data_IF_243395305795
#
_entry.id   IF_243395305795
#
_cell.length_a   1.000
_cell.length_b   1.000
_cell.length_c   1.000
_cell.angle_alpha   90.00
_cell.angle_beta   90.00
_cell.angle_gamma   90.00
#
_symmetry.space_group_name_H-M   'P 1'
#
loop_
_entity.id
_entity.type
_entity.pdbx_description
1 polymer ?
#
# COMPACT_ATOMS: atom_id res chain seq x y z
N UNK A 1 40.40 -24.14 34.31
CA UNK A 1 38.78 -23.90 35.11
C UNK A 1 37.97 -23.49 33.71
N UNK A 2 36.91 -24.53 33.85
CA UNK A 2 35.61 -24.63 32.22
C UNK A 2 34.36 -23.73 33.31
N UNK A 3 34.26 -22.37 32.76
CA UNK A 3 33.13 -21.11 33.12
C UNK A 3 31.79 -22.34 32.91
N UNK A 4 31.30 -23.88 33.21
CA UNK A 4 29.69 -24.16 32.86
C UNK A 4 28.91 -23.12 33.35
N UNK A 5 28.48 -22.21 32.78
CA UNK A 5 27.75 -21.15 33.10
C UNK A 5 26.46 -21.98 32.66
N UNK A 6 25.71 -22.27 33.44
CA UNK A 6 24.27 -23.22 33.31
C UNK A 6 23.25 -21.93 32.96
N UNK A 7 22.98 -22.34 31.27
CA UNK A 7 22.31 -21.98 30.14
C UNK A 7 20.91 -21.81 31.38
N UNK A 8 20.47 -20.44 32.17
CA UNK A 8 19.18 -20.28 32.67
C UNK A 8 18.26 -19.57 32.32
N UNK A 9 18.40 -19.72 30.69
CA UNK A 9 17.64 -19.13 29.64
C UNK A 9 15.84 -19.32 30.05
N UNK A 10 15.10 -18.15 30.68
CA UNK A 10 13.42 -18.79 29.66
C UNK A 10 13.29 -19.45 28.48
N UNK A 11 12.39 -20.24 27.78
CA UNK A 11 12.17 -20.67 27.01
C UNK A 11 11.48 -19.45 26.04
N UNK A 12 11.39 -19.10 24.34
CA UNK A 12 11.10 -18.01 23.84
C UNK A 12 9.41 -18.67 24.18
N UNK A 13 8.59 -16.98 25.06
CA UNK A 13 7.38 -17.22 24.86
C UNK A 13 6.71 -17.68 23.60
N UNK A 14 5.80 -18.81 23.61
CA UNK A 14 5.07 -19.04 22.54
C UNK A 14 4.10 -17.85 22.45
N UNK A 15 4.39 -17.07 20.58
CA UNK A 15 3.58 -16.24 20.45
C UNK A 15 2.49 -16.69 20.71
N UNK A 16 1.05 -15.68 21.04
CA UNK A 16 -0.40 -15.86 21.02
C UNK A 16 -0.89 -14.81 20.23
N UNK A 17 -0.62 -15.29 18.82
CA UNK A 17 -1.17 -14.06 17.83
C UNK A 17 -2.12 -14.78 17.29
N UNK A 18 -3.52 -13.71 17.55
CA UNK A 18 -4.89 -14.27 17.68
C UNK A 18 -4.62 -14.10 15.58
N UNK A 19 -5.25 -15.29 15.26
CA UNK A 19 -5.26 -15.74 13.95
C UNK A 19 -6.28 -14.37 13.06
N UNK A 20 -6.85 -13.23 13.46
CA UNK A 20 -7.35 -12.04 13.41
C UNK A 20 -6.54 -10.69 13.46
N UNK A 21 -5.11 -10.75 13.74
CA UNK A 21 -4.16 -10.12 14.43
C UNK A 21 -3.30 -9.77 12.91
N UNK A 22 -3.80 -10.24 11.83
CA UNK A 22 -3.24 -9.67 10.68
C UNK A 22 -3.48 -8.34 10.41
N UNK A 23 -2.45 -8.33 9.58
CA UNK A 23 -2.94 -6.52 8.53
C UNK A 23 -4.02 -5.94 8.78
N UNK A 24 -5.41 -5.59 9.31
CA UNK A 24 -6.72 -6.09 9.20
C UNK A 24 -6.85 -4.25 8.17
N UNK A 25 -7.09 -4.70 7.25
CA UNK A 25 -7.51 -3.47 6.02
C UNK A 25 -8.61 -3.41 6.14
N UNK A 26 -9.58 -3.78 6.47
CA UNK A 26 -10.72 -3.55 7.39
C UNK A 26 -10.98 -2.74 8.56
N UNK A 27 -9.94 -2.34 9.11
CA UNK A 27 -9.96 -1.68 9.98
C UNK A 27 -10.73 -0.08 10.50
N UNK A 28 -11.38 0.52 11.07
CA UNK A 28 -12.08 1.10 10.58
C UNK A 28 -11.08 2.20 11.02
N UNK A 29 -10.67 3.66 10.13
CA UNK A 29 -9.54 4.36 10.38
C UNK A 29 -10.56 5.71 10.28
N UNK A 30 -9.94 6.35 11.72
CA UNK A 30 -10.54 7.72 11.69
C UNK A 30 -11.10 8.93 10.70
N UNK A 31 -12.24 9.48 10.58
CA UNK A 31 -12.67 10.22 9.43
C UNK A 31 -11.26 10.99 8.78
N UNK A 32 -11.05 11.28 7.45
CA UNK A 32 -10.29 11.45 6.78
C UNK A 32 -9.30 10.76 6.42
N UNK A 33 -8.96 9.90 6.71
CA UNK A 33 -7.67 8.54 6.46
C UNK A 33 -7.96 7.89 5.91
N UNK A 34 -7.50 7.46 4.72
CA UNK A 34 -7.32 6.13 3.83
C UNK A 34 -6.75 4.86 4.10
N UNK A 35 -7.82 3.93 4.23
CA UNK A 35 -7.64 2.50 4.33
C UNK A 35 -7.40 1.63 2.91
N UNK A 36 -6.18 0.97 3.43
CA UNK A 36 -5.46 0.08 2.05
C UNK A 36 -6.66 -0.40 1.24
N UNK A 37 -7.78 -1.07 1.80
CA UNK A 37 -9.19 -1.31 1.48
C UNK A 37 -9.45 -0.27 0.50
N UNK A 38 -10.01 0.90 0.59
CA UNK A 38 -10.10 1.96 -0.06
C UNK A 38 -8.93 2.41 -1.27
N UNK A 39 -8.03 2.43 -0.68
CA UNK A 39 -6.59 2.88 -1.83
C UNK A 39 -7.15 1.39 -2.72
N UNK A 40 -7.32 0.50 -2.46
CA UNK A 40 -7.21 -0.28 -3.67
C UNK A 40 -8.34 -0.60 -4.53
N UNK A 41 -10.08 0.14 -3.69
CA UNK A 41 -10.73 0.53 -4.64
C UNK A 41 -10.24 1.67 -5.86
N UNK A 42 -9.99 2.40 -4.87
CA UNK A 42 -9.28 3.92 -6.04
C UNK A 42 -8.64 3.19 -7.26
N UNK A 43 -7.44 2.36 -6.97
CA UNK A 43 -6.81 1.63 -8.05
C UNK A 43 -7.90 1.01 -9.12
N UNK A 44 -9.01 0.00 -8.93
CA UNK A 44 -9.33 -0.58 -9.45
C UNK A 44 -10.67 0.49 -10.46
N UNK A 45 -10.75 1.76 -9.58
CA UNK A 45 -11.52 2.25 -10.26
C UNK A 45 -11.06 3.27 -11.53
N UNK A 46 -9.85 3.67 -10.79
CA UNK A 46 -9.23 4.19 -11.82
C UNK A 46 -8.54 3.64 -12.93
N UNK A 47 -8.38 2.14 -13.01
CA UNK A 47 -7.98 1.09 -14.33
C UNK A 47 -9.28 0.87 -15.10
N UNK A 48 -10.69 1.14 -14.22
CA UNK A 48 -11.54 0.33 -15.32
C UNK A 48 -11.99 -1.01 -14.78
N UNK A 49 -11.56 -1.32 -13.32
CA UNK A 49 -11.71 -2.98 -13.40
C UNK A 49 -12.56 -3.38 -12.12
N UNK A 50 -13.65 -1.66 -12.04
CA UNK A 50 -14.08 -2.26 -10.66
C UNK A 50 -15.31 -2.97 -11.31
N UNK A 51 -15.48 -3.80 -10.12
CA UNK A 51 -17.14 -4.11 -10.19
C UNK A 51 -18.49 -3.39 -10.65
N UNK A 52 -18.76 -3.85 -12.19
CA UNK A 52 -20.12 -3.48 -12.49
C UNK A 52 -19.55 -1.95 -13.25
N UNK A 53 -18.38 -1.55 -13.42
CA UNK A 53 -17.82 -0.23 -14.36
C UNK A 53 -16.16 -0.70 -14.77
N UNK A 54 -16.72 -0.90 -16.44
CA UNK A 54 -15.67 -1.18 -17.39
C UNK A 54 -14.78 0.42 -17.63
N UNK A 55 -14.93 1.26 -17.16
CA UNK A 55 -14.75 2.87 -17.79
C UNK A 55 -13.89 3.08 -17.22
N UNK A 56 -12.45 3.69 -17.25
CA UNK A 56 -11.30 4.30 -15.93
C UNK A 56 -12.50 5.68 -15.68
N UNK A 57 -13.00 5.83 -14.24
CA UNK A 57 -13.14 6.06 -13.84
C UNK A 57 -12.45 7.92 -13.28
N UNK A 58 -12.77 8.99 -13.79
CA UNK A 58 -12.11 10.23 -13.00
C UNK A 58 -12.11 10.75 -11.84
N UNK A 59 -10.87 10.85 -11.51
CA UNK A 59 -10.79 11.52 -10.14
C UNK A 59 -11.98 11.62 -9.16
N UNK A 60 -12.78 13.10 -9.55
CA UNK A 60 -13.86 13.59 -8.73
C UNK A 60 -15.04 12.26 -8.74
N UNK A 61 -15.34 11.53 -9.86
CA UNK A 61 -16.38 10.64 -9.69
C UNK A 61 -16.09 9.49 -8.69
N UNK A 62 -14.74 9.01 -8.77
CA UNK A 62 -13.66 7.99 -7.64
C UNK A 62 -14.04 8.50 -6.15
N UNK A 63 -13.84 10.30 -6.03
CA UNK A 63 -14.26 10.56 -4.77
C UNK A 63 -15.26 10.77 -4.60
N UNK A 64 -16.28 10.86 -5.26
CA UNK A 64 -17.92 11.24 -4.64
C UNK A 64 -18.39 9.40 -4.30
N UNK A 65 -18.09 8.50 -5.16
CA UNK A 65 -18.51 7.21 -4.79
C UNK A 65 -17.85 6.58 -3.35
N UNK A 66 -16.10 6.96 -3.15
CA UNK A 66 -16.28 6.22 -2.37
C UNK A 66 -16.25 7.44 -1.15
N UNK A 67 -16.98 8.65 -1.07
CA UNK A 67 -17.11 9.96 -0.03
C UNK A 67 -16.19 9.94 0.26
N UNK A 68 -14.92 10.19 -0.14
CA UNK A 68 -13.51 11.05 -0.27
C UNK A 68 -13.35 12.01 -0.46
N UNK A 69 -12.27 13.22 -0.16
CA UNK A 69 -12.04 14.10 -0.73
C UNK A 69 -11.16 14.43 -1.86
N UNK A 70 -11.50 15.36 -2.66
CA UNK A 70 -10.88 14.97 -3.78
C UNK A 70 -9.56 15.00 -3.79
N UNK A 71 -8.61 15.75 -3.46
CA UNK A 71 -7.39 15.85 -2.83
C UNK A 71 -6.54 15.08 -2.71
N UNK A 72 -7.16 13.74 -1.58
CA UNK A 72 -6.69 12.47 -1.11
C UNK A 72 -6.52 11.87 -2.37
N UNK A 73 -7.65 11.62 -3.24
CA UNK A 73 -7.43 10.71 -4.66
C UNK A 73 -6.69 11.07 -5.65
N UNK A 74 -6.62 12.49 -5.62
CA UNK A 74 -5.55 12.99 -6.85
C UNK A 74 -3.93 12.52 -6.26
N UNK A 75 -4.14 13.18 -4.76
CA UNK A 75 -2.22 12.65 -4.12
C UNK A 75 -2.27 11.19 -4.48
N UNK A 76 -3.14 9.75 -4.30
CA UNK A 76 -3.10 8.80 -4.50
C UNK A 76 -2.85 8.08 -5.78
N UNK A 77 -3.44 8.80 -7.35
CA UNK A 77 -3.07 9.03 -8.67
C UNK A 77 -1.77 9.27 -8.79
N UNK A 78 -1.34 10.77 -8.16
CA UNK A 78 -0.16 11.06 -8.56
C UNK A 78 1.04 10.64 -8.07
N UNK A 79 0.87 9.69 -7.00
CA UNK A 79 2.21 8.64 -6.43
C UNK A 79 1.57 7.18 -7.36
N UNK A 80 1.04 6.83 -8.39
CA UNK A 80 1.01 5.50 -8.64
C UNK A 80 1.36 5.51 -9.97
N UNK A 81 1.94 6.47 -10.55
CA UNK A 81 3.03 6.28 -11.53
C UNK A 81 4.53 5.90 -10.39
N UNK A 82 4.99 4.61 -11.05
CA UNK A 82 5.98 4.03 -11.18
C UNK A 82 7.07 5.83 -11.24
N UNK A 83 8.23 5.60 -10.62
CA UNK A 83 9.27 6.46 -11.10
C UNK A 83 9.11 6.77 -12.78
N UNK A 84 9.39 7.89 -13.19
CA UNK A 84 9.40 7.63 -14.68
C UNK A 84 10.49 6.53 -15.12
N UNK A 85 10.32 6.02 -15.89
CA UNK A 85 11.46 5.05 -16.69
C UNK A 85 11.73 5.60 -17.51
N UNK A 86 12.47 6.67 -17.57
CA UNK A 86 12.80 7.92 -18.98
C UNK A 86 13.74 8.88 -17.98
N UNK A 87 14.21 8.49 -17.14
CA UNK A 87 15.76 9.44 -16.93
C UNK A 87 17.10 8.62 -16.59
N UNK A 88 17.11 7.82 -17.73
CA UNK A 88 18.69 7.11 -18.06
C UNK A 88 19.20 7.83 -19.39
N UNK A 89 18.76 9.20 -19.73
CA UNK A 89 20.15 9.51 -19.90
C UNK A 89 21.14 9.75 -19.90
N UNK A 90 22.14 8.99 -19.54
CA UNK A 90 23.60 8.68 -19.28
C UNK A 90 23.79 8.67 -20.36
N UNK A 91 25.04 9.09 -21.39
CA UNK A 91 25.44 9.20 -22.25
C UNK A 91 27.02 8.37 -22.31
N UNK A 92 27.27 7.37 -22.81
CA UNK A 92 28.20 6.77 -23.03
C UNK A 92 28.68 6.32 -25.05
N UNK A 93 29.08 7.72 -26.03
CA UNK A 93 29.71 7.16 -26.82
C UNK A 93 31.27 6.33 -26.41
N UNK A 94 31.09 5.51 -26.77
CA UNK A 94 32.71 5.66 -27.21
C UNK A 94 33.03 3.75 -27.61
N UNK A 95 33.83 3.88 -28.58
CA UNK A 95 34.18 2.44 -29.19
C UNK A 95 33.73 1.59 -29.56
N UNK A 96 33.76 0.77 -30.94
CA UNK A 96 34.52 0.69 -32.50
C UNK A 96 33.46 -0.61 -33.20
#
# INVERSE_FOLDING_TARGET
ASVVQRYNRPMPKLRDTKPGAGYDEQKAVPPGTLNIAKLRQVFLFHEGKADGQSRPMDAKAIAETLKIDVVHVQRVLQHLSLPPEGSSEGSTDESR
#
